data_IF_875887696908
#
_entry.id   IF_875887696908
#
_cell.length_a   1.000
_cell.length_b   1.000
_cell.length_c   1.000
_cell.angle_alpha   90.00
_cell.angle_beta   90.00
_cell.angle_gamma   90.00
#
_symmetry.space_group_name_H-M   'P 1'
#
loop_
_entity.id
_entity.type
_entity.pdbx_description
1 polymer ?
#
# COMPACT_ATOMS: atom_id res chain seq x y z
N UNK A 1 -16.95 14.23 22.93
CA UNK A 1 -16.23 13.25 21.86
C UNK A 1 -15.00 13.00 22.22
N UNK A 2 -14.82 12.02 21.66
CA UNK A 2 -13.61 11.29 21.89
C UNK A 2 -12.99 11.57 20.44
N UNK A 3 -12.16 11.87 20.01
CA UNK A 3 -11.40 11.65 18.70
C UNK A 3 -10.69 10.66 18.59
N UNK A 4 -10.98 10.12 17.26
CA UNK A 4 -10.63 8.48 17.10
C UNK A 4 -9.33 9.05 15.91
N UNK A 5 -8.25 7.96 16.93
CA UNK A 5 -6.86 8.23 16.22
C UNK A 5 -6.52 7.73 14.72
N UNK A 6 -6.20 8.29 13.56
CA UNK A 6 -5.35 7.77 12.91
C UNK A 6 -4.07 6.99 13.37
N UNK A 7 -3.96 5.55 12.12
CA UNK A 7 -3.18 5.14 12.54
C UNK A 7 -2.31 4.89 11.17
N UNK A 8 -0.94 5.01 10.64
CA UNK A 8 -0.53 4.37 9.69
C UNK A 8 0.34 3.12 9.93
N UNK A 9 -0.33 2.36 9.75
CA UNK A 9 0.62 0.79 9.74
C UNK A 9 0.96 -0.08 8.12
N UNK A 10 1.65 -1.71 8.25
CA UNK A 10 1.49 -1.93 7.32
C UNK A 10 0.32 -2.95 7.77
N UNK A 11 0.26 -3.15 5.94
CA UNK A 11 -0.86 -4.35 6.01
C UNK A 11 -0.46 -5.38 6.52
N UNK A 12 -1.55 -6.44 7.01
CA UNK A 12 -1.77 -7.45 7.72
C UNK A 12 -2.13 -8.22 6.97
N UNK A 13 -2.41 -9.81 7.23
CA UNK A 13 -3.02 -10.93 6.85
C UNK A 13 -4.35 -10.78 7.17
N UNK A 14 -5.04 -10.33 7.93
CA UNK A 14 -6.19 -9.97 8.33
C UNK A 14 -7.08 -8.83 7.86
N UNK A 15 -6.14 -7.96 6.93
CA UNK A 15 -6.87 -7.10 6.16
C UNK A 15 -6.75 -7.27 4.80
N UNK A 16 -7.27 -8.54 4.39
CA UNK A 16 -7.09 -9.15 2.70
C UNK A 16 -8.48 -8.51 2.33
N UNK A 17 -9.91 -9.08 2.69
CA UNK A 17 -11.29 -8.71 2.63
C UNK A 17 -11.76 -7.14 2.56
N UNK A 18 -11.22 -6.93 3.45
CA UNK A 18 -11.64 -4.78 3.58
C UNK A 18 -11.02 -4.11 2.65
N UNK A 19 -9.28 -4.52 2.32
CA UNK A 19 -8.28 -3.97 1.33
C UNK A 19 -8.97 -4.37 0.15
N UNK A 20 -9.05 -5.52 -0.96
CA UNK A 20 -9.35 -6.01 -1.75
C UNK A 20 -10.59 -5.55 -2.08
N UNK A 21 -11.85 -5.23 -1.18
CA UNK A 21 -13.10 -4.87 -1.19
C UNK A 21 -12.85 -3.28 -1.79
N UNK A 22 -11.87 -2.33 -0.91
CA UNK A 22 -11.98 -1.62 -1.51
C UNK A 22 -11.05 -0.48 -2.43
N UNK A 23 -10.23 -1.72 -2.95
CA UNK A 23 -9.51 -1.65 -4.33
C UNK A 23 -10.85 -1.66 -5.32
N UNK A 24 -11.37 -2.82 -5.28
CA UNK A 24 -12.25 -3.39 -6.31
C UNK A 24 -13.21 -1.90 -6.28
N UNK A 25 -13.53 -1.01 -5.28
CA UNK A 25 -14.58 -0.45 -5.39
C UNK A 25 -13.37 0.65 -5.83
N UNK A 26 -12.72 1.53 -5.85
CA UNK A 26 -11.61 2.13 -6.19
C UNK A 26 -11.45 2.44 -7.82
N UNK A 27 -11.10 1.30 -8.17
CA UNK A 27 -10.68 0.83 -9.47
C UNK A 27 -12.28 0.98 -10.02
N UNK A 28 -13.14 0.48 -9.86
CA UNK A 28 -14.50 0.45 -10.88
C UNK A 28 -15.18 1.80 -10.90
N UNK A 29 -14.61 2.99 -10.06
CA UNK A 29 -15.52 4.01 -9.95
C UNK A 29 -14.70 5.52 -10.18
N UNK A 30 -13.25 5.05 -9.94
CA UNK A 30 -12.18 6.23 -10.44
C UNK A 30 -11.56 5.92 -11.71
N UNK A 31 -11.35 4.55 -12.08
CA UNK A 31 -10.34 3.64 -12.97
C UNK A 31 -8.52 3.67 -12.40
N UNK A 32 -8.90 3.70 -10.74
CA UNK A 32 -7.48 3.87 -9.76
C UNK A 32 -6.84 2.44 -9.08
N UNK A 33 -5.79 2.17 -9.64
CA UNK A 33 -5.45 0.83 -8.56
C UNK A 33 -4.77 1.76 -7.47
N UNK A 34 -4.72 1.06 -6.51
CA UNK A 34 -3.92 2.04 -5.13
C UNK A 34 -3.11 1.04 -4.40
N UNK A 35 -3.51 -0.62 -4.96
CA UNK A 35 -2.86 -1.64 -4.79
C UNK A 35 -1.11 -1.98 -5.53
N UNK A 36 -0.18 -1.28 -4.57
CA UNK A 36 0.85 -0.90 -5.16
C UNK A 36 1.62 -2.44 -5.66
N UNK A 37 1.47 -2.79 -6.79
CA UNK A 37 2.19 -3.99 -7.89
C UNK A 37 0.88 -5.34 -7.18
N UNK A 38 -0.16 -4.89 -6.67
CA UNK A 38 -1.02 -6.17 -6.30
C UNK A 38 -1.24 -7.09 -7.87
N UNK A 39 -1.17 -8.46 -7.82
CA UNK A 39 -1.24 -9.39 -8.87
C UNK A 39 -2.74 -10.35 -8.22
N UNK A 40 -3.49 -10.67 -8.08
CA UNK A 40 -4.90 -10.86 -7.72
C UNK A 40 -4.26 -12.93 -8.16
N UNK A 41 -3.76 -13.15 -8.95
CA UNK A 41 -3.56 -14.64 -9.07
C UNK A 41 -2.50 -14.88 -7.73
N UNK A 42 -1.41 -14.54 -6.98
CA UNK A 42 -0.87 -14.79 -5.74
C UNK A 42 -1.46 -14.58 -4.14
N UNK A 43 -0.99 -15.13 -3.68
CA UNK A 43 -1.54 -15.43 -2.06
C UNK A 43 -1.54 -13.61 -1.42
N UNK A 44 -2.35 -13.63 -0.82
CA UNK A 44 -2.40 -12.53 -0.27
C UNK A 44 -1.13 -12.32 0.54
N UNK A 45 -0.18 -13.08 1.32
CA UNK A 45 0.34 -13.56 2.26
C UNK A 45 1.49 -12.90 1.32
N UNK A 46 2.05 -13.50 0.30
CA UNK A 46 2.78 -13.43 -1.12
C UNK A 46 2.64 -11.77 -0.96
N UNK A 47 1.97 -10.87 -1.53
CA UNK A 47 1.57 -10.18 -1.42
C UNK A 47 2.48 -9.25 -0.38
N UNK A 48 1.60 -9.34 0.83
CA UNK A 48 2.16 -8.81 1.82
C UNK A 48 4.09 -8.66 1.91
N UNK A 49 4.41 -9.92 1.88
CA UNK A 49 5.97 -10.14 1.46
C UNK A 49 6.75 -9.60 0.78
N UNK A 50 5.83 -9.10 -0.03
CA UNK A 50 6.48 -8.59 -1.42
C UNK A 50 6.59 -6.75 -0.48
N UNK A 51 5.92 -6.14 -0.64
CA UNK A 51 5.54 -5.14 0.03
C UNK A 51 6.61 -4.86 1.34
N UNK A 52 6.89 -5.79 2.19
CA UNK A 52 8.10 -6.47 3.00
C UNK A 52 9.95 -6.35 2.11
N UNK A 53 9.71 -6.93 1.24
CA UNK A 53 10.90 -6.89 0.34
C UNK A 53 11.44 -5.51 -0.50
N UNK A 54 9.92 -4.84 -0.92
CA UNK A 54 10.02 -3.14 -1.52
C UNK A 54 10.72 -2.12 -0.48
N UNK A 55 10.13 -2.25 0.79
CA UNK A 55 10.89 -1.92 1.57
C UNK A 55 12.05 -1.96 2.48
N UNK A 56 12.27 -3.01 2.67
CA UNK A 56 14.01 -3.29 2.88
C UNK A 56 14.74 -2.93 1.78
N UNK A 57 14.50 -2.79 0.31
CA UNK A 57 15.22 -2.35 -1.15
C UNK A 57 15.96 -4.04 -1.74
N UNK A 58 14.80 -5.03 -1.36
CA UNK A 58 15.43 -6.69 -1.86
C UNK A 58 14.73 -6.76 -3.16
N UNK A 59 14.94 -7.50 -4.14
CA UNK A 59 14.23 -7.81 -5.08
C UNK A 59 13.52 -6.62 -5.86
N UNK A 60 13.74 -5.37 -6.00
CA UNK A 60 13.27 -4.00 -6.16
C UNK A 60 12.99 -4.59 -7.82
N UNK A 61 11.51 -4.67 -8.56
CA UNK A 61 11.22 -4.45 -9.72
C UNK A 61 11.91 -3.10 -10.11
N UNK A 62 12.16 -2.83 -11.60
CA UNK A 62 13.10 -1.54 -12.52
C UNK A 62 11.99 -0.51 -12.03
N UNK A 63 12.31 0.63 -11.80
CA UNK A 63 12.17 1.94 -11.07
C UNK A 63 11.57 2.05 -10.19
N UNK A 64 11.15 0.73 -9.27
CA UNK A 64 11.11 0.99 -7.52
C UNK A 64 11.97 1.12 -6.75
N UNK A 65 11.29 2.23 -5.76
CA UNK A 65 12.79 2.09 -4.46
C UNK A 65 12.14 1.84 -3.54
N UNK A 66 13.15 1.60 -2.25
CA UNK A 66 12.69 1.36 -1.20
C UNK A 66 11.77 2.32 -0.44
N UNK A 67 10.44 1.98 -0.14
CA UNK A 67 9.64 2.64 0.52
C UNK A 67 8.43 1.67 1.40
N UNK A 68 8.03 2.35 2.36
CA UNK A 68 7.05 1.69 3.25
C UNK A 68 5.30 2.03 2.24
N UNK A 69 4.71 0.63 2.30
CA UNK A 69 3.43 0.92 1.58
C UNK A 69 2.58 0.87 3.36
N UNK A 70 1.88 1.88 3.83
CA UNK A 70 1.18 1.78 4.91
C UNK A 70 -0.64 2.48 4.51
N UNK A 71 -1.46 1.61 5.18
CA UNK A 71 -2.59 1.86 5.46
C UNK A 71 -2.92 2.62 6.73
N UNK A 72 -4.09 3.44 6.23
CA UNK A 72 -4.57 4.12 7.08
C UNK A 72 -5.48 3.49 8.15
N UNK A 73 -5.53 3.39 8.97
CA UNK A 73 -6.54 2.89 10.10
C UNK A 73 -7.27 4.13 10.83
N UNK A 74 -8.80 4.10 10.91
CA UNK A 74 -9.48 4.45 11.85
C UNK A 74 -10.56 3.53 12.68
N UNK A 75 -10.20 3.52 14.05
CA UNK A 75 -11.66 2.38 15.25
C UNK A 75 -11.08 0.80 14.16
N UNK A 76 -10.24 0.36 13.88
CA UNK A 76 -10.25 -0.56 13.60
C UNK A 76 -10.64 -0.72 12.05
N UNK A 77 -10.71 -0.06 11.03
CA UNK A 77 -11.12 0.10 9.36
C UNK A 77 -10.29 1.02 8.67
N UNK A 78 -9.83 0.17 7.16
CA UNK A 78 -9.11 0.91 6.49
C UNK A 78 -9.78 2.31 5.97
N UNK A 79 -8.89 3.19 6.12
CA UNK A 79 -9.48 4.62 5.07
C UNK A 79 -9.11 5.28 4.22
N UNK A 80 -7.45 4.48 3.67
CA UNK A 80 -7.11 5.24 3.04
C UNK A 80 -5.60 4.35 3.05
N UNK A 81 -4.64 4.56 2.24
CA UNK A 81 -3.17 4.65 2.16
C UNK A 81 -2.08 5.38 2.43
N UNK A 82 -1.38 5.01 2.31
CA UNK A 82 0.30 6.37 1.50
C UNK A 82 1.28 5.20 1.15
N UNK A 83 2.18 5.78 0.57
CA UNK A 83 3.32 5.07 0.83
C UNK A 83 4.91 5.66 1.03
N UNK A 84 5.54 5.97 1.67
CA UNK A 84 6.46 6.94 1.92
C UNK A 84 7.78 6.37 1.43
N UNK A 85 8.86 6.54 0.44
CA UNK A 85 9.55 6.79 -0.17
C UNK A 85 10.66 6.75 0.97
N UNK A 86 11.99 5.84 0.91
CA UNK A 86 12.94 6.33 1.37
C UNK A 86 13.86 7.08 1.05
N UNK A 87 13.74 7.05 -0.88
CA UNK A 87 14.47 7.10 -1.11
C UNK A 87 14.10 8.13 -2.48
N UNK A 88 14.94 8.86 -3.75
CA UNK A 88 13.97 9.56 -4.77
C UNK A 88 14.77 8.61 -6.13
N UNK A 89 14.31 8.17 -7.07
CA UNK A 89 15.08 8.15 -8.75
C UNK A 89 14.45 9.56 -9.33
N UNK A 90 15.24 9.78 -10.44
CA UNK A 90 14.71 10.99 -11.28
C UNK A 90 13.72 11.20 -11.73
N UNK A 91 12.70 10.04 -11.62
CA UNK A 91 11.35 10.84 -11.63
C UNK A 91 10.32 11.15 -10.45
N UNK A 92 10.85 10.33 -9.17
CA UNK A 92 9.87 10.77 -8.19
C UNK A 92 10.75 11.40 -7.66
N UNK A 93 11.85 12.51 -7.86
CA UNK A 93 12.37 13.58 -7.80
C UNK A 93 11.63 14.68 -8.10
N UNK A 94 11.15 14.81 -9.26
CA UNK A 94 9.66 15.71 -9.91
C UNK A 94 8.32 15.16 -9.66
N UNK A 95 8.10 13.63 -9.53
CA UNK A 95 6.34 13.33 -9.80
C UNK A 95 6.18 12.09 -8.15
N UNK A 96 5.39 12.48 -7.40
CA UNK A 96 5.20 11.35 -6.37
C UNK A 96 6.24 11.47 -5.58
N UNK A 97 7.42 11.62 -5.75
CA UNK A 97 8.60 11.04 -4.24
C UNK A 97 7.84 12.38 -2.83
#
# INVERSE_FOLDING_TARGET
>A
MSRSVLRLRPLRSDDEAEFLAGHRTMLATDGWSFALGLDESVSWNDYIARLSDIRRGINLPAGIVPAAFLVAEVDGRIVGRTSIRFELNDWLARQGG
#
